data_IF_047092482014
#
_entry.id   IF_047092482014
#
_cell.length_a   1.000
_cell.length_b   1.000
_cell.length_c   1.000
_cell.angle_alpha   90.00
_cell.angle_beta   90.00
_cell.angle_gamma   90.00
#
_symmetry.space_group_name_H-M   'P 1'
#
loop_
_entity.id
_entity.type
_entity.pdbx_description
1 polymer ?
#
# COMPACT_ATOMS: atom_id res chain seq x y z
N UNK A 1 -6.24 -12.43 13.57
CA UNK A 1 -4.88 -11.92 13.28
C UNK A 1 -4.03 -12.94 12.56
N UNK A 2 -3.50 -13.67 14.19
CA UNK A 2 -2.29 -14.94 12.72
C UNK A 2 -2.65 -15.51 11.81
N UNK A 3 -4.05 -16.38 11.48
CA UNK A 3 -4.64 -16.88 10.10
C UNK A 3 -5.27 -15.66 9.26
N UNK A 4 -4.60 -14.64 9.14
CA UNK A 4 -5.34 -13.36 8.28
C UNK A 4 -4.43 -12.57 7.58
N UNK A 5 -4.64 -12.57 6.52
CA UNK A 5 -3.91 -11.72 5.73
C UNK A 5 -4.49 -10.67 5.37
N UNK A 6 -4.04 -9.40 5.09
CA UNK A 6 -4.13 -7.73 5.13
C UNK A 6 -3.73 -7.80 3.65
N UNK A 7 -4.67 -7.16 3.13
CA UNK A 7 -4.10 -6.57 1.83
C UNK A 7 -4.99 -5.15 1.66
N UNK A 8 -4.61 -3.89 1.19
CA UNK A 8 -4.46 -2.73 0.95
C UNK A 8 -4.33 -1.68 0.17
N UNK A 9 -5.35 -1.31 -0.31
CA UNK A 9 -5.21 -0.09 -1.23
C UNK A 9 -5.00 1.00 -0.96
N UNK A 10 -3.78 1.53 -0.75
CA UNK A 10 -2.32 2.44 -0.39
C UNK A 10 -3.63 3.79 -1.13
N UNK A 11 -4.13 4.12 -2.64
CA UNK A 11 -4.39 5.13 -2.69
C UNK A 11 -5.96 5.47 -1.64
N UNK A 12 -6.24 4.51 -1.21
CA UNK A 12 -7.46 4.69 -0.47
C UNK A 12 -6.98 5.96 1.16
N UNK A 13 -6.04 4.66 1.45
CA UNK A 13 -5.33 5.20 2.91
C UNK A 13 -4.46 6.80 2.29
N UNK A 14 -3.98 7.03 1.32
CA UNK A 14 -3.34 8.54 0.91
C UNK A 14 -4.52 9.54 0.77
N UNK A 15 -5.18 9.14 0.02
CA UNK A 15 -7.13 10.42 -0.05
C UNK A 15 -7.20 10.40 1.28
N UNK A 16 -7.29 9.26 2.10
CA UNK A 16 -7.82 9.67 4.00
C UNK A 16 -7.04 10.75 4.10
N UNK A 17 -5.72 10.52 4.16
CA UNK A 17 -4.98 11.23 5.27
C UNK A 17 -4.33 12.82 4.30
N UNK A 18 -4.97 12.77 3.09
CA UNK A 18 -4.45 14.25 2.48
C UNK A 18 -5.58 15.05 2.46
N UNK A 19 -7.08 14.35 2.91
CA UNK A 19 -7.95 15.55 3.34
C UNK A 19 -8.02 15.84 4.50
N UNK A 20 -6.61 15.27 5.11
CA UNK A 20 -6.89 16.14 6.64
C UNK A 20 -5.86 16.77 7.05
N UNK A 21 -4.60 16.68 6.09
CA UNK A 21 -3.68 17.78 5.26
C UNK A 21 -3.97 18.95 4.96
N UNK A 22 -4.78 19.66 4.95
CA UNK A 22 -5.68 20.95 4.34
C UNK A 22 -4.20 21.89 4.49
N UNK A 23 -3.94 22.03 5.12
CA UNK A 23 -2.34 23.32 5.17
C UNK A 23 -1.52 23.10 6.36
N UNK A 24 -0.08 23.41 6.23
CA UNK A 24 0.85 23.98 6.67
C UNK A 24 0.42 25.28 7.95
N UNK A 25 1.40 25.54 9.13
CA UNK A 25 1.66 26.71 9.54
C UNK A 25 1.15 28.18 8.41
N UNK A 26 1.47 28.01 7.65
CA UNK A 26 1.91 28.90 6.19
C UNK A 26 1.03 29.04 5.31
N UNK A 27 -0.06 28.13 5.62
CA UNK A 27 -1.15 27.94 4.24
C UNK A 27 -0.54 27.74 3.40
N UNK A 28 0.16 26.76 3.01
CA UNK A 28 1.27 26.07 1.74
C UNK A 28 0.21 24.46 2.26
N UNK A 29 0.35 23.91 0.49
CA UNK A 29 -0.19 22.65 0.65
C UNK A 29 1.37 21.72 -0.14
N UNK A 30 1.57 20.98 1.30
CA UNK A 30 3.23 20.94 1.23
C UNK A 30 3.63 19.41 0.14
N UNK A 31 2.06 18.63 -0.38
CA UNK A 31 1.95 17.56 -1.32
C UNK A 31 0.86 17.21 -1.66
N UNK A 32 0.64 18.01 -2.97
CA UNK A 32 -0.15 17.42 -4.26
C UNK A 32 -0.42 16.02 -4.58
N UNK A 33 1.13 15.76 -5.06
CA UNK A 33 0.82 14.38 -5.80
C UNK A 33 0.90 13.29 -5.02
N UNK A 34 -0.21 12.29 -5.10
CA UNK A 34 -0.49 10.95 -4.43
C UNK A 34 0.35 9.79 -4.75
N UNK A 35 1.60 10.18 -5.99
CA UNK A 35 2.28 9.25 -6.36
C UNK A 35 3.97 9.42 -5.83
N UNK A 36 4.05 10.60 -4.94
CA UNK A 36 5.40 11.38 -4.39
C UNK A 36 5.70 11.07 -2.64
N UNK A 37 6.26 10.32 -2.65
CA UNK A 37 6.17 10.41 -0.44
C UNK A 37 5.45 9.71 -0.19
N UNK A 38 4.09 10.05 -0.52
CA UNK A 38 2.94 9.06 0.06
C UNK A 38 3.41 7.61 0.24
N UNK A 39 3.81 6.87 -0.96
CA UNK A 39 3.78 5.75 -1.11
C UNK A 39 4.95 5.27 0.26
N UNK A 40 5.85 6.28 -0.16
CA UNK A 40 7.04 5.51 1.20
C UNK A 40 6.04 5.64 2.69
N UNK A 41 5.39 6.22 3.03
CA UNK A 41 4.64 7.24 4.45
C UNK A 41 3.77 5.90 4.54
N UNK A 42 2.71 5.23 3.28
CA UNK A 42 1.70 3.90 3.76
C UNK A 42 2.45 2.69 3.70
N UNK A 43 3.98 2.74 3.28
CA UNK A 43 4.72 1.23 3.65
C UNK A 43 5.16 1.56 4.89
N UNK A 44 5.63 2.62 5.48
CA UNK A 44 5.84 2.78 7.00
C UNK A 44 4.86 2.20 7.90
N UNK A 45 3.60 2.93 7.70
CA UNK A 45 2.28 2.80 8.78
C UNK A 45 2.32 1.31 8.34
N UNK A 46 2.65 0.44 7.46
CA UNK A 46 2.04 -0.66 7.58
C UNK A 46 2.96 -1.53 8.27
N UNK A 47 4.00 -1.53 8.25
CA UNK A 47 5.16 -1.58 8.54
C UNK A 47 5.12 -3.14 9.88
N UNK A 48 4.48 -2.18 10.88
CA UNK A 48 4.44 -3.21 12.01
C UNK A 48 3.30 -4.27 11.96
N UNK A 49 1.99 -4.04 11.26
CA UNK A 49 1.36 -4.73 11.15
C UNK A 49 1.58 -6.53 10.60
N UNK A 50 3.00 -6.53 10.02
CA UNK A 50 3.47 -8.00 9.40
C UNK A 50 3.91 -8.88 10.66
N UNK A 51 4.67 -8.12 12.08
CA UNK A 51 4.37 -9.52 12.79
C UNK A 51 3.22 -9.78 13.54
N UNK A 52 2.16 -9.39 13.04
CA UNK A 52 0.87 -9.64 13.82
C UNK A 52 -0.35 -10.64 13.01
N UNK A 53 0.29 -10.38 11.71
CA UNK A 53 -0.90 -11.15 10.39
C UNK A 53 -0.17 -12.51 9.79
N UNK A 54 -0.87 -13.10 9.41
CA UNK A 54 -0.44 -14.53 8.92
C UNK A 54 0.99 -15.07 9.29
N UNK A 55 0.72 -15.34 10.26
CA UNK A 55 1.86 -16.44 10.98
C UNK A 55 1.46 -17.79 11.16
N UNK A 56 0.23 -17.88 11.30
CA UNK A 56 -0.68 -19.71 11.10
C UNK A 56 -1.10 -19.99 10.33
N UNK A 57 -0.31 -19.54 8.87
CA UNK A 57 -0.70 -20.00 7.51
C UNK A 57 -0.23 -20.85 6.75
N UNK A 58 -0.50 -21.50 5.46
CA UNK A 58 -0.02 -22.29 4.25
C UNK A 58 0.78 -21.21 3.73
N UNK A 59 1.97 -21.83 3.08
CA UNK A 59 2.87 -20.63 2.05
C UNK A 59 1.39 -19.96 1.43
N UNK A 60 1.59 -18.63 1.25
CA UNK A 60 0.76 -17.66 -0.19
C UNK A 60 2.20 -17.55 -0.99
N UNK A 61 1.69 -17.13 -2.14
CA UNK A 61 2.71 -16.56 -3.27
C UNK A 61 3.05 -14.88 -2.88
N UNK A 62 2.61 -14.46 -1.58
CA UNK A 62 2.61 -12.98 -0.93
C UNK A 62 3.09 -13.35 -0.19
N UNK A 63 3.20 -12.00 1.06
CA UNK A 63 3.33 -12.24 2.11
C UNK A 63 2.06 -11.62 2.58
N UNK A 64 1.94 -11.72 4.18
CA UNK A 64 0.77 -11.59 5.03
C UNK A 64 -0.18 -10.33 4.81
N UNK A 65 0.88 -9.34 5.00
CA UNK A 65 0.64 -8.20 4.17
C UNK A 65 0.99 -7.38 3.02
N UNK A 66 -0.22 -6.93 2.46
CA UNK A 66 0.39 -6.86 0.89
C UNK A 66 -0.59 -5.10 0.90
N UNK A 67 0.37 -4.49 0.12
CA UNK A 67 0.28 -3.14 -0.01
C UNK A 67 -0.32 -2.93 -1.83
N UNK A 68 -0.88 -2.68 -2.27
CA UNK A 68 -1.33 -2.38 -3.85
C UNK A 68 -1.43 -1.20 -3.71
N UNK A 69 -0.98 -0.95 -5.07
CA UNK A 69 -0.53 1.01 -5.63
C UNK A 69 -1.52 1.33 -6.88
N UNK A 70 -2.12 2.06 -7.18
CA UNK A 70 -2.24 2.89 -8.19
C UNK A 70 -0.66 2.90 -9.04
N UNK A 71 -1.25 2.84 -10.41
CA UNK A 71 -0.10 3.81 -11.39
C UNK A 71 -0.42 5.05 -11.52
N UNK A 72 0.41 6.37 -12.06
CA UNK A 72 -0.08 7.40 -12.27
C UNK A 72 -0.53 7.19 -13.84
N UNK A 73 -1.87 8.07 -13.86
CA UNK A 73 -2.54 8.45 -15.32
C UNK A 73 -1.34 8.98 -15.78
N UNK A 74 -0.59 9.03 -16.65
CA UNK A 74 -0.51 9.47 -18.17
C UNK A 74 -0.65 10.94 -18.90
N UNK A 75 -1.84 10.47 -19.01
CA UNK A 75 -2.36 11.78 -19.36
C UNK A 75 -2.77 12.89 -18.29
N UNK A 76 -3.23 12.58 -16.70
CA UNK A 76 -2.97 13.47 -15.95
C UNK A 76 -1.59 14.08 -15.35
N UNK A 77 -0.74 13.19 -15.34
CA UNK A 77 0.63 13.29 -14.71
C UNK A 77 1.50 14.36 -15.61
N UNK A 78 2.33 15.31 -14.98
CA UNK A 78 3.21 16.38 -15.78
C UNK A 78 4.48 15.38 -16.03
N UNK A 79 4.70 15.05 -14.68
CA UNK A 79 5.99 14.19 -14.83
C UNK A 79 6.42 12.78 -15.65
N UNK A 80 6.90 12.90 -16.98
CA UNK A 80 7.32 11.55 -17.66
C UNK A 80 8.03 10.75 -17.34
N UNK A 81 9.19 11.48 -16.47
CA UNK A 81 9.89 10.45 -15.48
C UNK A 81 9.36 9.45 -14.72
N UNK A 82 8.41 10.38 -13.95
CA UNK A 82 7.65 9.80 -12.80
C UNK A 82 6.53 8.87 -13.42
N UNK A 83 6.16 8.83 -14.46
CA UNK A 83 5.26 8.19 -15.81
C UNK A 83 6.03 6.53 -15.50
N UNK A 84 7.25 7.23 -16.18
CA UNK A 84 8.12 5.96 -16.82
C UNK A 84 8.15 5.04 -15.50
N UNK A 85 8.87 5.73 -14.34
CA UNK A 85 9.26 4.86 -13.25
C UNK A 85 8.59 3.93 -13.04
N UNK A 86 6.81 4.59 -12.86
CA UNK A 86 6.14 4.10 -11.90
C UNK A 86 5.65 2.69 -12.97
N UNK A 87 5.53 3.34 -14.45
CA UNK A 87 5.09 1.98 -15.22
C UNK A 87 6.53 1.15 -15.66
N UNK A 88 7.36 1.30 -14.86
CA UNK A 88 8.45 -0.01 -14.91
C UNK A 88 7.88 -0.87 -13.73
N UNK A 89 7.18 -0.36 -12.63
CA UNK A 89 7.31 -1.36 -11.74
C UNK A 89 5.96 -2.28 -11.84
N UNK A 90 5.58 -2.01 -12.81
CA UNK A 90 4.07 -2.97 -12.90
C UNK A 90 4.69 -4.28 -13.53
N UNK A 91 5.53 -4.03 -14.43
CA UNK A 91 6.53 -5.22 -14.93
C UNK A 91 7.78 -5.88 -14.33
N UNK A 92 7.36 -5.99 -12.86
CA UNK A 92 8.50 -6.83 -12.12
C UNK A 92 7.82 -7.61 -11.06
N UNK A 93 6.06 -8.12 -11.33
CA UNK A 93 5.48 -8.41 -10.37
C UNK A 93 5.34 -8.42 -8.90
N UNK A 94 4.39 -8.44 -7.94
CA UNK A 94 4.43 -8.14 -6.80
C UNK A 94 6.08 -8.87 -6.09
N UNK A 95 6.46 -7.41 -5.31
CA UNK A 95 7.91 -7.99 -4.47
C UNK A 95 7.30 -7.50 -3.14
N UNK A 96 8.63 -8.82 -2.61
CA UNK A 96 8.53 -9.08 -0.91
C UNK A 96 9.72 -7.53 -0.72
N UNK A 97 9.45 -6.64 0.60
CA UNK A 97 10.45 -5.80 0.51
C UNK A 97 10.54 -5.55 2.01
N UNK A 98 11.31 -5.45 2.63
CA UNK A 98 11.54 -4.90 4.29
C UNK A 98 12.85 -5.63 5.12
N UNK A 99 13.26 -6.68 4.15
CA UNK A 99 14.01 -7.57 4.75
C UNK A 99 15.06 -7.16 5.51
N UNK A 100 15.47 -7.67 6.43
CA UNK A 100 17.35 -7.43 7.10
C UNK A 100 17.33 -6.07 8.08
N UNK A 101 16.63 -5.17 7.61
CA UNK A 101 16.94 -3.63 7.90
C UNK A 101 15.92 -3.35 9.06
N UNK A 102 13.95 -3.25 9.47
CA UNK A 102 13.70 -2.32 10.03
C UNK A 102 12.81 -2.83 10.94
N UNK A 103 13.72 -4.09 11.78
CA UNK A 103 12.91 -4.66 12.86
C UNK A 103 13.26 -6.29 13.46
N UNK A 104 13.24 -6.39 14.65
CA UNK A 104 14.37 -7.82 14.85
C UNK A 104 13.42 -9.19 14.53
N UNK A 105 12.47 -9.18 13.66
CA UNK A 105 12.30 -10.31 12.78
C UNK A 105 12.45 -10.57 11.52
N UNK A 106 13.15 -9.08 10.60
CA UNK A 106 13.14 -9.40 9.43
C UNK A 106 12.24 -9.57 8.40
N UNK A 107 10.55 -9.20 8.91
CA UNK A 107 9.84 -9.38 8.14
C UNK A 107 9.06 -8.54 6.85
N UNK A 108 8.76 -8.88 6.26
CA UNK A 108 8.40 -8.95 4.84
C UNK A 108 6.91 -8.34 4.56
N UNK A 109 7.01 -7.24 3.81
CA UNK A 109 5.33 -6.49 3.14
C UNK A 109 5.75 -7.19 1.87
N UNK A 110 4.54 -7.23 0.82
CA UNK A 110 4.62 -7.58 -0.72
C UNK A 110 3.90 -5.61 -0.69
N UNK A 111 4.85 -5.77 -1.98
CA UNK A 111 4.15 -4.07 -2.98
C UNK A 111 3.92 -4.74 -4.24
N UNK A 112 2.35 -4.49 -4.25
CA UNK A 112 1.89 -4.69 -5.94
C UNK A 112 1.52 -3.62 -6.53
N UNK A 113 1.63 -3.35 -7.72
CA UNK A 113 1.08 -2.22 -8.90
C UNK A 113 -0.15 -2.61 -9.45
N UNK A 114 -0.69 -2.10 -9.84
CA UNK A 114 -2.02 -2.13 -10.95
C UNK A 114 -1.33 -2.15 -12.49
N UNK A 115 -2.27 -3.08 -12.97
CA UNK A 115 -1.45 -3.75 -14.43
C UNK A 115 -0.13 -4.84 -14.17
N UNK A 116 -0.29 -5.21 -13.32
CA UNK A 116 0.45 -6.61 -12.99
C UNK A 116 0.61 -7.42 -13.27
N UNK A 117 -0.85 -8.33 -13.09
CA UNK A 117 -1.74 -9.42 -13.59
C UNK A 117 -3.06 -9.08 -14.44
N UNK A 118 -3.11 -7.77 -14.57
CA UNK A 118 -4.77 -7.63 -15.30
C UNK A 118 -3.93 -6.83 -16.20
N UNK A 119 -3.44 -6.79 -17.53
CA UNK A 119 -3.53 -5.61 -18.36
C UNK A 119 -4.63 -5.16 -18.77
N UNK A 120 -5.00 -3.59 -17.87
CA UNK A 120 -5.81 -2.76 -18.36
C UNK A 120 -5.38 -1.86 -19.45
N UNK A 121 -3.97 -1.61 -20.31
CA UNK A 121 -3.89 -0.34 -20.70
C UNK A 121 -4.77 -0.30 -21.56
N UNK A 122 -5.27 -1.06 -22.48
CA UNK A 122 -6.36 -0.80 -23.36
C UNK A 122 -7.53 -0.20 -23.14
N UNK A 123 -7.63 -0.13 -21.47
CA UNK A 123 -8.97 0.40 -21.47
C UNK A 123 -9.07 1.71 -20.22
N UNK A 124 -7.45 2.41 -20.04
CA UNK A 124 -6.93 3.37 -19.73
C UNK A 124 -7.48 3.65 -18.26
N UNK A 125 -7.68 2.44 -17.40
CA UNK A 125 -7.88 2.36 -15.80
C UNK A 125 -6.61 1.49 -15.74
N UNK A 126 -5.75 3.17 -14.62
CA UNK A 126 -4.55 2.89 -14.27
C UNK A 126 -5.23 2.88 -12.73
N UNK A 127 -6.09 2.00 -12.37
CA UNK A 127 -6.60 2.08 -10.54
C UNK A 127 -5.71 0.46 -10.44
N UNK A 128 -6.04 0.10 -9.30
CA UNK A 128 -5.16 -1.20 -8.85
C UNK A 128 -6.79 -2.16 -8.56
N UNK A 129 -7.82 -1.56 -8.50
CA UNK A 129 -9.02 -2.29 -8.25
C UNK A 129 -9.16 -3.90 -8.47
N UNK A 130 -8.64 -3.92 -10.28
CA UNK A 130 -8.77 -5.63 -10.97
C UNK A 130 -7.95 -6.03 -11.08
N UNK A 131 -6.81 -5.47 -10.24
CA UNK A 131 -5.58 -6.03 -9.58
C UNK A 131 -5.79 -6.89 -8.08
N UNK A 132 -6.19 -6.17 -7.43
CA UNK A 132 -6.97 -6.55 -5.89
C UNK A 132 -8.04 -7.64 -5.96
N UNK A 133 -9.33 -7.14 -7.12
CA UNK A 133 -9.68 -8.38 -7.44
C UNK A 133 -9.25 -9.98 -8.13
N UNK A 134 -8.24 -9.66 -9.10
CA UNK A 134 -7.71 -10.50 -9.05
C UNK A 134 -7.12 -11.46 -8.23
N UNK A 135 -6.34 -10.69 -7.08
CA UNK A 135 -5.61 -11.05 -6.18
C UNK A 135 -6.02 -11.91 -5.29
N UNK A 136 -7.51 -11.22 -5.06
CA UNK A 136 -8.15 -11.95 -3.79
C UNK A 136 -8.92 -13.21 -4.72
N UNK A 137 -8.91 -13.36 -6.23
CA UNK A 137 -10.09 -14.59 -5.97
C UNK A 137 -8.64 -16.03 -6.68
N UNK A 138 -7.68 -15.06 -6.90
CA UNK A 138 -6.26 -16.35 -7.03
C UNK A 138 -6.22 -16.38 -5.36
N UNK A 139 -6.07 -16.40 -4.17
CA UNK A 139 -5.81 -16.24 -3.23
C UNK A 139 -7.11 -17.22 -2.47
N UNK A 140 -8.11 -17.27 -2.47
CA UNK A 140 -9.36 -18.00 -2.34
C UNK A 140 -9.71 -19.18 -3.57
N UNK A 141 -8.76 -19.42 -4.22
CA UNK A 141 -9.32 -20.67 -5.35
C UNK A 141 -9.20 -21.65 -5.01
N UNK A 142 -8.01 -22.09 -4.10
CA UNK A 142 -7.34 -23.58 -4.08
C UNK A 142 -7.49 -23.76 -2.42
N UNK A 143 -7.28 -22.57 -1.41
CA UNK A 143 -7.10 -22.26 -0.38
C UNK A 143 -7.92 -21.57 0.32
N UNK A 144 -8.67 -21.34 0.67
CA UNK A 144 -9.46 -20.14 1.37
C UNK A 144 -8.97 -20.00 2.47
N UNK A 145 -8.70 -18.53 2.71
CA UNK A 145 -7.62 -17.58 3.66
C UNK A 145 -8.32 -16.94 4.32
N UNK A 146 -8.80 -16.14 5.67
CA UNK A 146 -9.31 -15.31 6.37
C UNK A 146 -8.51 -13.96 5.67
N UNK A 147 -8.77 -13.25 4.65
CA UNK A 147 -8.55 -11.88 4.29
C UNK A 147 -9.34 -10.68 4.65
N UNK A 148 -8.61 -9.76 4.95
CA UNK A 148 -9.07 -8.48 5.51
C UNK A 148 -8.81 -7.40 4.09
N UNK A 149 -9.64 -7.01 3.47
CA UNK A 149 -8.90 -5.52 2.51
C UNK A 149 -9.66 -4.38 2.86
N UNK A 150 -8.66 -3.70 2.86
CA UNK A 150 -8.83 -2.04 3.15
C UNK A 150 -8.83 -1.11 2.30
N UNK A 151 -10.40 -0.65 1.96
CA UNK A 151 -10.31 0.37 1.17
C UNK A 151 -11.22 1.43 1.47
N UNK A 152 -11.53 2.38 0.79
CA UNK A 152 -12.33 3.39 0.88
C UNK A 152 -13.33 3.90 -0.46
N UNK A 153 -13.02 2.72 -1.37
CA UNK A 153 -13.06 2.72 -2.70
C UNK A 153 -14.85 2.03 -2.41
N UNK A 154 -15.98 2.79 -2.55
CA UNK A 154 -17.51 2.27 -2.91
C UNK A 154 -17.33 0.68 -3.53
N UNK A 155 -16.96 1.11 -4.71
CA UNK A 155 -16.96 0.20 -5.83
C UNK A 155 -16.22 -1.04 -5.81
N UNK A 156 -15.16 -0.91 -5.02
CA UNK A 156 -14.14 -2.06 -4.75
C UNK A 156 -15.10 -2.67 -3.66
N UNK A 157 -14.96 -2.06 -2.21
CA UNK A 157 -15.89 -2.46 -1.10
C UNK A 157 -16.77 -3.32 -1.45
N UNK A 158 -17.92 -3.39 -2.62
CA UNK A 158 -18.80 -3.72 -3.18
C UNK A 158 -18.96 -5.29 -3.88
N UNK A 159 -17.63 -5.08 -4.77
CA UNK A 159 -16.94 -6.21 -5.61
C UNK A 159 -16.31 -7.21 -4.99
N UNK A 160 -15.81 -6.52 -3.76
CA UNK A 160 -14.55 -7.74 -2.52
C UNK A 160 -15.31 -7.78 -1.74
N UNK A 161 -16.89 -8.21 -1.48
CA UNK A 161 -16.99 -8.58 -0.25
C UNK A 161 -17.65 -10.05 -0.33
N UNK A 162 -17.04 -10.54 -1.73
CA UNK A 162 -17.75 -12.22 -2.09
C UNK A 162 -16.65 -12.43 -1.78
N UNK A 163 -15.71 -12.02 -1.44
CA UNK A 163 -13.90 -12.84 -1.21
C UNK A 163 -13.67 -12.73 0.06
N UNK A 164 -13.63 -11.64 0.46
CA UNK A 164 -12.67 -11.36 1.98
C UNK A 164 -13.63 -10.19 2.61
N UNK A 165 -13.46 -9.99 4.00
CA UNK A 165 -14.07 -9.13 5.10
C UNK A 165 -13.44 -7.84 4.79
N UNK A 166 -14.29 -6.36 4.48
CA UNK A 166 -13.75 -5.51 3.58
C UNK A 166 -13.81 -4.24 4.98
N UNK A 167 -12.76 -3.71 5.30
CA UNK A 167 -12.90 -2.45 6.21
C UNK A 167 -12.42 -1.28 5.85
N UNK A 168 -12.44 0.00 6.04
CA UNK A 168 -12.08 1.00 6.05
C UNK A 168 -10.68 1.69 6.57
N UNK A 169 -10.17 2.32 5.96
CA UNK A 169 -8.82 3.05 6.68
C UNK A 169 -9.08 3.82 8.00
N UNK A 170 -10.16 4.13 8.55
CA UNK A 170 -9.99 4.12 10.20
C UNK A 170 -10.08 3.27 10.88
N UNK A 171 -10.44 2.04 10.42
CA UNK A 171 -10.00 0.57 10.96
C UNK A 171 -8.64 0.86 10.76
N UNK A 172 -7.96 0.37 9.66
CA UNK A 172 -6.92 0.31 9.88
C UNK A 172 -6.10 1.35 10.62
N UNK A 173 -6.07 2.47 10.90
CA UNK A 173 -5.05 3.35 11.84
C UNK A 173 -5.52 3.20 13.04
N UNK A 174 -6.97 2.18 13.37
CA UNK A 174 -7.07 1.80 14.80
C UNK A 174 -6.36 0.79 15.27
N UNK A 175 -6.01 -0.19 14.22
CA UNK A 175 -5.36 -1.47 14.29
C UNK A 175 -4.04 -0.82 14.02
N UNK A 176 -3.64 0.22 13.49
CA UNK A 176 -1.84 0.17 13.50
C UNK A 176 -1.98 1.31 14.77
N UNK A 177 -2.61 2.02 15.58
CA UNK A 177 -2.24 2.35 16.96
C UNK A 177 -2.40 1.53 18.44
N UNK A 178 -3.39 0.72 17.70
CA UNK A 178 -3.39 -0.65 18.44
C UNK A 178 -1.74 -1.53 19.58
N UNK A 179 -0.86 -1.41 18.33
CA UNK A 179 0.42 -1.74 18.83
C UNK A 179 1.21 -0.61 19.80
N UNK A 180 0.88 0.33 20.50
CA UNK A 180 1.31 1.29 21.20
C UNK A 180 2.51 2.78 20.63
N UNK A 181 3.38 2.65 21.43
CA UNK A 181 4.44 3.29 21.01
C UNK A 181 5.06 3.29 19.38
N UNK A 182 5.22 1.95 19.01
CA UNK A 182 5.60 1.81 17.59
C UNK A 182 4.43 2.12 16.44
N UNK A 183 3.06 1.56 16.92
CA UNK A 183 1.74 2.08 16.14
C UNK A 183 1.89 3.72 15.84
N UNK A 184 2.40 4.63 16.72
CA UNK A 184 1.92 6.15 17.04
C UNK A 184 3.19 6.34 15.79
N UNK A 185 4.39 5.96 16.04
CA UNK A 185 5.41 6.30 14.99
C UNK A 185 5.37 5.81 14.12
N UNK A 186 4.74 4.56 13.78
CA UNK A 186 3.83 4.17 12.35
C UNK A 186 3.30 5.30 11.77
N UNK A 187 2.02 6.11 12.37
CA UNK A 187 0.93 6.73 11.84
C UNK A 187 1.70 7.79 11.69
N UNK A 188 2.62 8.37 12.29
CA UNK A 188 3.28 9.88 11.83
C UNK A 188 3.89 10.26 10.60
N UNK A 189 4.33 9.58 9.84
CA UNK A 189 4.21 10.21 8.75
C UNK A 189 3.59 10.48 7.44
N UNK A 190 1.90 9.48 7.93
CA UNK A 190 0.62 9.62 7.58
C UNK A 190 0.12 10.77 7.67
N UNK A 191 0.77 11.53 8.65
CA UNK A 191 -0.41 12.76 9.81
C UNK A 191 1.11 13.95 9.30
N UNK A 192 2.01 14.02 8.41
CA UNK A 192 2.67 15.08 8.20
C UNK A 192 3.86 15.09 8.28
N UNK A 193 4.33 14.24 9.38
CA UNK A 193 5.82 14.03 10.45
C UNK A 193 7.10 13.34 8.85
N UNK A 194 8.01 14.19 8.62
CA UNK A 194 8.69 14.25 7.30
C UNK A 194 9.94 13.20 8.49
N UNK A 195 10.57 13.09 9.22
CA UNK A 195 11.63 12.94 9.69
C UNK A 195 11.48 10.91 10.01
N UNK A 196 10.45 10.59 9.50
CA UNK A 196 10.48 8.81 9.50
C UNK A 196 10.53 8.37 7.91
N UNK A 197 10.55 9.59 7.13
CA UNK A 197 10.43 8.69 5.26
C UNK A 197 11.67 8.17 5.05
N UNK A 198 13.02 8.40 5.36
CA UNK A 198 14.15 8.20 5.26
C UNK A 198 14.65 6.67 5.79
N UNK A 199 13.79 6.87 6.62
CA UNK A 199 14.17 5.10 7.29
C UNK A 199 13.53 4.55 6.99
N UNK A 200 11.86 4.93 6.50
CA UNK A 200 11.17 3.81 5.66
C UNK A 200 11.42 3.36 4.22
N UNK A 201 12.02 4.35 3.84
CA UNK A 201 13.04 4.05 2.65
C UNK A 201 13.48 3.18 2.72
N UNK A 202 14.74 2.89 3.59
CA UNK A 202 15.94 2.05 3.67
C UNK A 202 16.12 0.79 3.34
N UNK A 203 14.71 -0.04 3.54
CA UNK A 203 14.39 -1.41 3.27
C UNK A 203 13.69 -1.36 1.83
N UNK A 204 13.84 -0.50 1.20
CA UNK A 204 12.95 -0.54 -0.37
C UNK A 204 14.33 -1.13 -1.96
N UNK A 205 13.54 -1.58 -2.46
CA UNK A 205 14.56 -2.00 -3.86
C UNK A 205 15.05 -0.43 -4.41
N UNK A 206 16.23 -0.44 -4.56
CA UNK A 206 17.00 0.95 -5.51
C UNK A 206 15.43 1.61 -6.61
N UNK A 207 14.48 0.69 -7.55
CA UNK A 207 13.80 1.33 -8.47
C UNK A 207 12.46 1.79 -7.53
N UNK A 208 11.82 1.12 -6.32
CA UNK A 208 10.81 1.56 -5.80
C UNK A 208 11.60 2.34 -5.32
N UNK A 209 12.34 3.54 -4.51
CA UNK A 209 12.73 3.90 -3.58
C UNK A 209 12.71 5.38 -4.50
N UNK A 210 13.19 5.32 -6.03
CA UNK A 210 13.39 6.05 -6.92
C UNK A 210 12.04 6.48 -7.72
N UNK A 211 11.01 5.37 -7.65
CA UNK A 211 9.76 5.78 -8.20
C UNK A 211 9.06 6.44 -6.70
N UNK A 212 9.33 6.31 -5.54
CA UNK A 212 8.37 6.57 -4.77
C UNK A 212 8.73 8.37 -3.95
N UNK A 213 10.17 8.54 -4.56
CA UNK A 213 10.62 10.12 -4.44
C UNK A 213 10.31 10.89 -5.61
N UNK A 214 10.30 10.55 -6.89
CA UNK A 214 10.03 11.14 -8.10
C UNK A 214 8.87 12.43 -8.00
N UNK A 215 9.23 13.91 -8.23
CA UNK A 215 8.53 14.58 -8.05
C UNK A 215 8.10 15.16 -9.84
#
# INVERSE_FOLDING_TARGET
>A
RHQTELMVDAMSVIRHYRTQEKVNEYGQVIEDDPHSFWPARVYCALRPLVQHYGLDVPPSPWKPVVCVYDIPNPSKTRSGLKVRKWGNLHKQGPRSVGRGECGPGGAELTLAWAQTYVDQSAAERYRCDKEILWMLEVLTRDMPRRQVLVTGDRWLQREAKRFCLVRDVNWLEQEILGHGEEGEKAIAPLQGDTDDIQFALKGLPPNIKRAFTVY
#
